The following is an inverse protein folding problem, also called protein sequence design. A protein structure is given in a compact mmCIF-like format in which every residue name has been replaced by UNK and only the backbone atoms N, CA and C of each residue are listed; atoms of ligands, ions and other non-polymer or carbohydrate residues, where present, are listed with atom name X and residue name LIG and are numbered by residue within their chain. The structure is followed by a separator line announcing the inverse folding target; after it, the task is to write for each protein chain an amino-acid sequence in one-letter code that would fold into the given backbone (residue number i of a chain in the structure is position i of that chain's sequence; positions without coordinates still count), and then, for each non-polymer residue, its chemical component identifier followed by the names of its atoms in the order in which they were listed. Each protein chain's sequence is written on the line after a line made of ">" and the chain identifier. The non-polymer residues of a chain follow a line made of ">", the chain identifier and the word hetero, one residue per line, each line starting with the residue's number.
data_IF_047497314964
#
_entry.id   IF_047497314964
#
_cell.length_a   1.000
_cell.length_b   1.000
_cell.length_c   1.000
_cell.angle_alpha   90.00
_cell.angle_beta   90.00
_cell.angle_gamma   90.00
#
_symmetry.space_group_name_H-M   'P 1'
#
loop_
_entity.id
_entity.type
_entity.pdbx_description
1 polymer ?
#
# COMPACT_ATOMS: atom_id res chain seq x y z
N UNK A 1 -4.42 -32.31 -4.58
CA UNK A 1 -4.62 -32.19 -3.23
C UNK A 1 -3.08 -31.22 -3.01
N UNK A 2 -4.23 -29.94 -2.97
CA UNK A 2 -3.02 -28.93 -2.86
C UNK A 2 -2.51 -28.89 -1.94
N UNK A 3 -1.34 -28.95 -1.66
CA UNK A 3 -1.03 -28.32 -0.13
C UNK A 3 -1.29 -27.22 0.86
N UNK A 4 -1.48 -27.77 1.72
CA UNK A 4 -2.07 -26.53 2.61
C UNK A 4 -0.95 -26.58 4.20
N UNK A 5 -0.30 -27.11 3.90
CA UNK A 5 0.81 -27.10 4.71
C UNK A 5 2.01 -25.25 4.98
N UNK A 6 1.98 -24.43 4.32
CA UNK A 6 2.30 -23.11 4.28
C UNK A 6 2.94 -22.89 6.46
N UNK A 7 3.75 -22.71 6.41
CA UNK A 7 3.81 -22.76 8.16
C UNK A 7 3.47 -21.31 8.50
N UNK A 8 2.69 -21.64 9.46
CA UNK A 8 3.06 -19.97 10.25
C UNK A 8 3.72 -19.55 10.42
N UNK A 9 3.58 -18.11 10.26
CA UNK A 9 4.79 -17.19 11.04
C UNK A 9 4.17 -16.14 11.38
N UNK A 10 5.41 -15.47 11.80
CA UNK A 10 4.97 -14.10 12.58
C UNK A 10 5.14 -13.00 11.63
N UNK A 11 3.71 -11.93 11.63
CA UNK A 11 4.19 -11.10 10.62
C UNK A 11 4.38 -9.50 11.72
N UNK A 12 4.81 -8.41 11.69
CA UNK A 12 5.20 -7.33 11.65
C UNK A 12 4.25 -6.02 11.16
N UNK A 13 3.64 -5.25 11.36
CA UNK A 13 2.70 -4.00 11.40
C UNK A 13 3.95 -3.09 11.65
N UNK A 14 5.20 -2.50 11.33
CA UNK A 14 6.13 -1.95 12.18
C UNK A 14 5.62 -0.54 12.28
N UNK A 15 5.22 0.24 13.49
CA UNK A 15 4.65 1.41 13.26
C UNK A 15 5.94 2.66 13.68
N UNK A 16 6.88 2.81 12.49
CA UNK A 16 7.86 3.87 12.84
C UNK A 16 7.34 4.82 11.81
N UNK A 17 8.63 5.86 12.84
CA UNK A 17 8.14 7.70 12.85
C UNK A 17 8.40 7.55 11.44
N UNK A 18 7.70 8.73 10.61
CA UNK A 18 8.20 9.35 9.36
C UNK A 18 8.97 10.60 8.96
N UNK A 19 10.10 10.87 8.89
CA UNK A 19 10.74 11.68 8.81
C UNK A 19 11.04 12.35 7.53
N UNK A 20 9.31 13.33 7.01
CA UNK A 20 9.50 14.01 5.87
C UNK A 20 10.59 14.60 5.50
N UNK A 21 10.80 14.73 3.63
CA UNK A 21 11.79 15.12 2.81
C UNK A 21 11.24 16.97 2.74
N UNK A 22 10.20 16.89 3.08
CA UNK A 22 9.30 18.62 2.51
C UNK A 22 10.17 19.50 3.05
N UNK A 23 11.64 19.78 4.19
CA UNK A 23 12.51 20.81 4.16
C UNK A 23 13.20 20.73 4.02
N UNK A 24 13.71 19.87 2.93
CA UNK A 24 15.03 19.34 2.04
C UNK A 24 15.19 20.36 0.87
N UNK A 25 16.43 21.44 0.97
CA UNK A 25 16.49 22.31 0.25
C UNK A 25 16.65 22.10 -1.35
N UNK A 26 17.31 20.36 -1.46
CA UNK A 26 17.66 20.31 -2.41
C UNK A 26 17.49 18.34 -2.36
N UNK A 27 17.37 17.63 -3.76
CA UNK A 27 16.91 15.96 -4.08
C UNK A 27 18.29 15.76 -3.23
N UNK A 28 19.70 16.33 -2.96
CA UNK A 28 20.48 15.21 -2.20
C UNK A 28 20.76 15.61 -0.81
N UNK A 29 19.80 16.39 -0.40
CA UNK A 29 19.64 16.22 1.02
C UNK A 29 18.62 16.08 1.12
N UNK A 30 17.46 15.43 0.76
CA UNK A 30 16.24 14.82 0.71
C UNK A 30 17.01 13.16 0.61
N UNK A 31 17.55 12.82 -0.25
CA UNK A 31 18.66 11.47 -0.64
C UNK A 31 19.11 11.16 0.73
N UNK A 32 19.90 12.16 0.89
CA UNK A 32 20.81 11.64 2.25
C UNK A 32 19.63 11.64 3.85
N UNK A 33 19.20 12.07 3.52
CA UNK A 33 17.64 11.89 4.66
C UNK A 33 17.23 10.86 4.49
N UNK A 34 16.57 10.63 3.78
CA UNK A 34 16.22 8.87 3.34
C UNK A 34 16.70 7.93 3.60
N UNK A 35 18.24 7.48 3.36
CA UNK A 35 19.38 7.19 3.25
C UNK A 35 19.42 7.24 5.02
N UNK A 36 19.43 8.10 5.94
CA UNK A 36 19.33 7.81 7.08
C UNK A 36 18.25 7.07 7.62
N UNK A 37 17.18 7.32 7.06
CA UNK A 37 15.56 6.80 7.88
C UNK A 37 15.81 5.33 7.57
N UNK A 38 16.65 4.96 6.46
CA UNK A 38 16.44 3.35 6.19
C UNK A 38 17.49 2.74 7.03
N UNK A 39 18.16 3.46 7.64
CA UNK A 39 19.41 2.47 8.48
C UNK A 39 18.53 2.91 9.64
N UNK A 40 17.69 4.13 9.89
CA UNK A 40 17.03 3.73 11.28
C UNK A 40 15.68 2.73 11.15
N UNK A 41 15.40 2.51 10.02
CA UNK A 41 14.66 1.21 9.96
C UNK A 41 14.87 0.05 10.36
N UNK A 42 16.32 0.09 9.62
CA UNK A 42 17.17 -1.01 9.93
C UNK A 42 17.39 -1.53 11.21
N UNK A 43 17.77 -0.57 11.91
CA UNK A 43 17.93 -0.94 13.77
C UNK A 43 16.59 -1.38 14.38
N UNK A 44 15.07 -0.41 14.12
CA UNK A 44 13.96 -0.76 14.45
C UNK A 44 13.82 -2.59 14.56
N UNK A 45 14.22 -2.95 13.18
CA UNK A 45 13.59 -4.06 12.38
C UNK A 45 14.49 -4.84 13.17
N UNK A 46 16.07 -5.14 13.27
CA UNK A 46 16.82 -6.01 14.07
C UNK A 46 16.30 -5.78 15.78
N UNK A 47 15.89 -4.49 15.86
CA UNK A 47 15.58 -5.08 17.79
C UNK A 47 14.14 -5.38 17.74
N UNK A 48 13.47 -5.38 17.13
CA UNK A 48 12.10 -6.13 16.76
C UNK A 48 12.32 -7.97 16.59
N UNK A 49 13.30 -8.38 16.09
CA UNK A 49 13.30 -9.44 15.65
C UNK A 49 13.71 -10.03 16.94
N UNK A 50 15.00 -9.19 16.91
CA UNK A 50 15.74 -9.43 18.26
C UNK A 50 14.81 -9.97 19.58
N UNK A 51 13.62 -9.49 19.87
CA UNK A 51 13.06 -9.56 21.13
C UNK A 51 11.75 -10.04 20.55
N UNK A 52 10.99 -10.48 19.23
CA UNK A 52 10.20 -11.03 18.99
C UNK A 52 10.05 -12.58 18.95
N UNK A 53 11.21 -12.64 18.27
CA UNK A 53 12.35 -14.04 17.55
C UNK A 53 12.21 -14.76 16.19
N UNK A 54 12.88 -15.40 15.98
CA UNK A 54 12.97 -15.27 14.05
C UNK A 54 11.87 -16.01 13.54
N UNK A 55 11.13 -16.41 14.01
CA UNK A 55 9.90 -16.73 13.35
C UNK A 55 8.95 -15.75 12.56
N UNK A 56 9.51 -13.66 12.48
CA UNK A 56 9.27 -12.97 11.82
C UNK A 56 9.78 -13.17 10.71
N UNK A 57 8.77 -13.02 9.67
CA UNK A 57 9.02 -13.87 8.04
C UNK A 57 8.06 -12.69 7.23
N UNK A 58 7.43 -11.81 7.65
CA UNK A 58 6.98 -10.15 7.34
C UNK A 58 7.26 -9.13 8.00
N UNK A 59 7.53 -7.89 7.40
CA UNK A 59 7.32 -6.69 8.15
C UNK A 59 6.76 -5.52 7.44
N UNK A 60 6.01 -5.03 7.31
CA UNK A 60 5.29 -3.90 6.93
C UNK A 60 5.72 -2.46 7.30
N UNK A 61 6.01 -1.69 6.95
CA UNK A 61 6.45 -0.59 7.16
C UNK A 61 5.29 0.60 6.65
N UNK A 62 4.93 1.68 7.48
CA UNK A 62 4.29 2.86 7.04
C UNK A 62 4.15 3.56 5.27
N UNK A 63 3.29 4.09 5.37
CA UNK A 63 3.06 4.68 4.04
C UNK A 63 4.18 6.12 4.21
N UNK A 64 4.98 6.59 3.47
CA UNK A 64 6.05 8.00 3.57
C UNK A 64 6.52 7.70 4.79
N UNK A 65 7.35 6.35 5.10
CA UNK A 65 8.52 6.12 5.85
C UNK A 65 9.32 7.09 5.66
N UNK A 66 9.63 7.15 4.49
CA UNK A 66 10.97 8.02 3.90
C UNK A 66 10.78 9.29 3.80
N UNK A 67 9.59 9.31 3.22
CA UNK A 67 9.58 10.73 2.30
C UNK A 67 8.84 11.85 2.77
N UNK A 68 7.33 11.53 3.56
CA UNK A 68 6.41 12.51 3.68
C UNK A 68 5.54 12.28 2.43
N UNK A 69 4.90 13.39 2.20
CA UNK A 69 3.86 13.42 0.80
C UNK A 69 4.00 15.16 0.92
N UNK A 70 3.64 15.06 -0.93
CA UNK A 70 3.70 16.48 -1.20
C UNK A 70 2.78 18.14 -0.60
N UNK A 71 3.33 18.82 -0.15
CA UNK A 71 2.06 20.11 0.50
C UNK A 71 2.65 21.18 -0.25
N UNK A 72 2.39 21.29 -1.28
CA UNK A 72 2.53 22.61 -2.22
C UNK A 72 3.84 22.58 -3.21
N UNK A 73 4.55 21.54 -3.00
CA UNK A 73 5.34 21.29 -4.46
C UNK A 73 4.55 20.68 -5.57
N UNK A 74 5.60 21.48 -6.55
CA UNK A 74 4.81 20.65 -8.07
C UNK A 74 5.36 19.32 -8.52
N UNK A 75 4.32 18.80 -9.59
CA UNK A 75 4.94 17.15 -9.51
C UNK A 75 6.64 17.10 -9.86
N UNK A 76 7.40 18.08 -10.32
CA UNK A 76 7.76 17.62 -10.69
C UNK A 76 9.62 18.08 -9.61
N UNK A 77 9.10 19.03 -8.93
CA UNK A 77 9.63 19.22 -7.47
C UNK A 77 9.88 18.16 -6.36
N UNK A 78 8.47 17.44 -6.59
CA UNK A 78 8.56 16.18 -5.60
C UNK A 78 8.69 14.91 -6.04
N UNK A 79 9.08 14.90 -7.42
CA UNK A 79 9.51 13.75 -8.22
C UNK A 79 11.14 13.69 -7.78
N UNK A 80 11.56 15.26 -8.11
CA UNK A 80 13.14 15.21 -7.99
C UNK A 80 13.72 14.66 -6.85
N UNK A 81 12.49 15.22 -5.47
CA UNK A 81 13.13 15.01 -4.17
C UNK A 81 12.63 14.08 -3.37
N UNK A 82 11.26 13.07 -3.97
CA UNK A 82 10.98 12.01 -3.38
C UNK A 82 11.02 10.77 -3.87
N UNK A 83 11.04 10.83 -5.29
CA UNK A 83 10.95 9.12 -6.31
C UNK A 83 12.16 8.81 -6.11
N UNK A 84 11.90 7.66 -5.68
CA UNK A 84 13.47 6.72 -6.00
C UNK A 84 13.59 5.75 -6.67
N UNK A 85 14.65 5.75 -7.59
CA UNK A 85 14.88 4.41 -8.32
C UNK A 85 14.67 2.96 -8.48
N UNK A 86 14.24 2.34 -9.02
CA UNK A 86 13.63 1.16 -8.96
C UNK A 86 14.92 0.33 -8.89
N UNK A 87 16.22 0.59 -9.35
CA UNK A 87 17.39 0.22 -8.96
C UNK A 87 18.58 1.09 -8.50
N UNK A 88 17.95 1.96 -7.40
CA UNK A 88 18.63 3.08 -6.67
C UNK A 88 19.15 2.79 -5.61
N UNK A 89 19.72 3.72 -4.86
CA UNK A 89 20.74 2.88 -3.30
C UNK A 89 19.72 2.61 -2.67
N UNK A 90 18.67 3.43 -2.59
CA UNK A 90 17.53 3.70 -1.46
C UNK A 90 16.85 2.21 -1.53
N UNK A 91 16.22 1.61 -2.30
CA UNK A 91 15.65 0.28 -3.23
C UNK A 91 17.15 -0.57 -2.88
N UNK A 92 18.37 -0.80 -3.06
CA UNK A 92 19.34 -1.75 -2.91
C UNK A 92 19.48 -1.92 -1.07
N UNK A 93 19.35 -0.47 -0.44
CA UNK A 93 19.95 -0.69 1.14
C UNK A 93 18.32 -1.36 1.78
N UNK A 94 17.44 -1.34 1.29
CA UNK A 94 15.98 -2.12 1.83
C UNK A 94 15.76 -3.41 1.08
N UNK A 95 16.64 -3.53 -0.01
CA UNK A 95 16.54 -5.13 -0.22
C UNK A 95 18.05 -5.79 0.60
N UNK A 96 19.05 -5.22 0.75
CA UNK A 96 19.73 -5.45 1.97
C UNK A 96 19.42 -5.60 3.21
N UNK A 97 18.07 -4.93 3.87
CA UNK A 97 17.70 -4.89 5.49
C UNK A 97 16.66 -6.68 5.03
N UNK A 98 16.44 -6.85 3.58
CA UNK A 98 15.04 -8.31 3.48
C UNK A 98 16.13 -9.27 3.24
N UNK A 99 17.29 -9.13 2.97
CA UNK A 99 18.74 -10.30 2.60
C UNK A 99 18.60 -10.60 4.52
N UNK A 100 19.55 -9.83 4.88
CA UNK A 100 20.25 -10.05 6.07
C UNK A 100 19.27 -10.30 7.18
N UNK A 101 18.25 -10.04 7.37
CA UNK A 101 16.86 -10.86 8.26
C UNK A 101 16.52 -11.46 7.90
N UNK A 102 16.52 -12.33 6.20
CA UNK A 102 15.94 -13.38 5.99
C UNK A 102 13.95 -13.23 6.07
N UNK A 103 13.68 -11.98 5.52
CA UNK A 103 12.22 -11.81 5.85
C UNK A 103 11.68 -10.99 4.35
N UNK A 104 10.58 -11.39 4.59
CA UNK A 104 9.77 -10.09 3.24
C UNK A 104 9.31 -8.67 3.95
N UNK A 105 10.05 -7.90 3.23
CA UNK A 105 10.00 -6.06 3.73
C UNK A 105 8.62 -5.59 2.72
N UNK A 106 7.81 -5.42 2.95
CA UNK A 106 6.95 -4.40 2.35
C UNK A 106 6.79 -2.95 3.03
N UNK A 107 7.13 -2.11 1.88
CA UNK A 107 6.92 -0.98 1.90
C UNK A 107 6.52 0.36 0.97
N UNK A 108 5.80 1.22 1.52
CA UNK A 108 5.45 1.92 0.59
C UNK A 108 6.14 3.51 0.35
N UNK A 109 6.41 4.20 -1.20
CA UNK A 109 7.47 5.02 -1.38
C UNK A 109 6.66 5.96 -3.48
N UNK A 110 7.60 6.67 -3.53
CA UNK A 110 7.14 7.29 -4.37
C UNK A 110 8.57 6.84 -5.84
N UNK A 111 7.88 6.28 -6.74
CA UNK A 111 8.76 5.86 -7.83
C UNK A 111 9.10 6.73 -9.23
N UNK A 112 10.16 6.72 -9.46
CA UNK A 112 10.72 7.42 -10.63
C UNK A 112 9.75 5.66 -11.82
N UNK A 113 10.14 6.11 -12.90
CA UNK A 113 9.83 4.99 -14.17
C UNK A 113 10.29 5.36 -15.55
N UNK A 114 10.82 4.74 -16.18
CA UNK A 114 11.71 4.70 -17.54
C UNK A 114 10.69 4.86 -18.77
N UNK A 115 9.60 4.20 -18.48
CA UNK A 115 8.13 4.63 -19.07
C UNK A 115 7.08 6.04 -19.37
N UNK A 116 7.27 6.55 -18.60
CA UNK A 116 6.89 7.74 -17.75
C UNK A 116 7.70 8.76 -16.95
N UNK A 117 8.67 9.11 -17.72
CA UNK A 117 9.83 10.21 -17.26
C UNK A 117 9.22 11.34 -16.86
N UNK A 118 7.89 11.91 -17.26
CA UNK A 118 7.69 13.02 -17.02
C UNK A 118 6.74 12.77 -15.58
N UNK A 119 6.43 11.63 -14.55
CA UNK A 119 5.64 11.41 -14.05
C UNK A 119 6.60 10.47 -12.84
N UNK A 120 5.73 10.50 -11.25
CA UNK A 120 5.91 9.14 -10.39
C UNK A 120 4.50 9.05 -10.21
N UNK A 121 5.12 7.74 -9.40
CA UNK A 121 4.31 6.58 -9.41
C UNK A 121 4.02 6.59 -7.79
N UNK A 122 3.23 6.25 -7.02
CA UNK A 122 2.79 5.91 -5.58
C UNK A 122 3.07 4.61 -5.94
N UNK A 123 4.08 3.69 -4.94
CA UNK A 123 3.78 2.31 -5.10
C UNK A 123 4.03 1.80 -3.94
N UNK A 124 3.66 0.32 -3.74
CA UNK A 124 3.57 -0.58 -2.94
C UNK A 124 4.68 -1.73 -3.25
N UNK A 125 5.93 -2.08 -2.55
CA UNK A 125 7.26 -2.73 -3.08
C UNK A 125 7.35 -4.04 -1.82
N UNK A 126 7.24 -5.57 -2.31
CA UNK A 126 6.97 -6.16 -1.06
C UNK A 126 9.13 -7.00 -2.11
N UNK A 127 9.75 -6.80 -1.29
CA UNK A 127 11.47 -7.34 -1.17
C UNK A 127 11.09 -8.79 -0.67
N UNK A 128 11.34 -10.02 -1.15
CA UNK A 128 11.44 -11.13 -0.08
C UNK A 128 13.38 -11.18 -0.13
N UNK A 129 13.80 -12.11 0.92
CA UNK A 129 14.68 -12.93 1.58
C UNK A 129 15.70 -12.56 0.38
N UNK A 130 15.86 -12.79 -0.65
CA UNK A 130 16.64 -13.00 -1.55
C UNK A 130 16.85 -11.68 -1.91
N UNK A 131 16.71 -10.64 -1.56
CA UNK A 131 16.47 -9.50 -1.87
C UNK A 131 15.61 -8.66 -3.21
N UNK A 132 14.85 -9.95 -3.76
CA UNK A 132 14.41 -9.39 -5.47
C UNK A 132 13.03 -8.58 -4.46
N UNK A 133 12.46 -8.08 -5.87
CA UNK A 133 11.85 -7.36 -5.60
C UNK A 133 10.44 -8.63 -5.99
N UNK A 134 9.36 -8.78 -5.59
CA UNK A 134 8.57 -10.06 -5.76
C UNK A 134 7.47 -9.19 -6.17
N UNK A 135 6.90 -8.43 -5.69
CA UNK A 135 5.52 -7.52 -5.68
C UNK A 135 5.74 -6.30 -6.21
N UNK A 136 5.43 -5.75 -7.12
CA UNK A 136 5.13 -3.91 -7.41
C UNK A 136 3.77 -3.99 -7.57
N UNK A 137 3.03 -3.00 -6.57
CA UNK A 137 1.00 -2.43 -6.99
C UNK A 137 1.78 -0.96 -7.27
N UNK A 138 1.33 -0.28 -8.32
CA UNK A 138 1.32 0.93 -8.07
C UNK A 138 -0.17 1.74 -7.84
N UNK A 139 -0.59 2.68 -6.56
CA UNK A 139 -1.72 2.94 -6.91
C UNK A 139 -2.39 3.36 -7.73
N UNK A 140 -3.79 3.26 -7.67
CA UNK A 140 -4.83 3.61 -8.91
C UNK A 140 -5.54 4.64 -8.73
N UNK A 141 -5.88 4.99 -7.09
CA UNK A 141 -6.91 5.93 -6.73
C UNK A 141 -6.29 6.85 -6.14
N UNK A 142 -6.00 8.03 -6.50
CA UNK A 142 -4.79 9.55 -5.36
C UNK A 142 -5.60 10.22 -5.46
N UNK A 143 -5.52 11.45 -4.41
CA UNK A 143 -5.72 12.83 -4.71
C UNK A 143 -4.44 13.84 -4.72
N UNK A 144 -3.59 13.30 -5.14
CA UNK A 144 -2.52 13.89 -4.70
C UNK A 144 -0.97 13.65 -5.86
N UNK A 145 -1.08 12.56 -6.52
CA UNK A 145 -0.01 11.74 -7.13
C UNK A 145 -0.91 11.37 -8.68
N UNK A 146 0.30 11.09 -9.27
CA UNK A 146 -0.38 10.22 -10.69
C UNK A 146 -0.53 8.62 -10.59
N UNK A 147 -1.46 8.11 -11.39
CA UNK A 147 -1.53 7.01 -11.23
C UNK A 147 -1.56 6.00 -12.49
N UNK A 148 -1.50 4.66 -12.64
CA UNK A 148 -1.51 3.73 -13.87
C UNK A 148 -3.13 4.00 -14.57
N UNK A 149 -4.51 5.03 -13.86
CA UNK A 149 -5.53 5.11 -14.24
C UNK A 149 -5.53 6.31 -15.19
N UNK A 150 -4.81 7.42 -15.11
CA UNK A 150 -4.64 8.59 -15.34
C UNK A 150 -3.55 8.18 -17.05
N UNK A 151 -3.08 7.21 -17.01
CA UNK A 151 -2.38 6.93 -18.27
C UNK A 151 -2.33 5.35 -18.62
N UNK A 152 -4.07 5.02 -19.00
CA UNK A 152 -3.84 3.96 -18.52
C UNK A 152 -3.61 3.38 -19.80
N UNK A 153 -3.72 3.19 -21.10
CA UNK A 153 -3.83 2.56 -22.22
C UNK A 153 -2.12 2.25 -22.66
N UNK A 154 -1.20 3.38 -22.53
CA UNK A 154 -0.18 3.55 -22.42
C UNK A 154 1.18 2.57 -20.86
N UNK A 155 -0.36 2.78 -19.98
CA UNK A 155 0.41 1.84 -18.80
C UNK A 155 0.60 0.01 -19.41
N UNK A 156 -0.82 0.19 -19.86
CA UNK A 156 -1.18 -1.78 -20.34
C UNK A 156 -0.16 -1.96 -21.40
N UNK A 157 0.09 -1.32 -22.20
CA UNK A 157 0.93 -1.47 -23.43
C UNK A 157 2.49 -1.71 -22.72
N UNK A 158 2.97 -0.93 -21.57
CA UNK A 158 4.42 -0.67 -20.76
C UNK A 158 4.62 -2.33 -19.91
N UNK A 159 3.22 -2.66 -19.45
CA UNK A 159 3.27 -3.55 -17.98
C UNK A 159 2.49 -4.77 -18.54
N UNK A 160 0.96 -4.50 -18.92
CA UNK A 160 0.07 -5.42 -19.21
C UNK A 160 -0.81 -5.25 -18.05
N UNK A 161 -2.27 -6.26 -18.44
CA UNK A 161 -3.17 -5.89 -17.32
C UNK A 161 -2.49 -6.45 -15.77
N UNK A 162 -1.97 -7.53 -15.85
CA UNK A 162 -2.04 -7.73 -14.85
C UNK A 162 -1.31 -7.00 -13.40
N UNK A 163 -0.37 -6.57 -14.10
CA UNK A 163 -0.10 -5.19 -13.43
C UNK A 163 -0.94 -3.95 -12.35
N UNK A 164 -1.98 -4.28 -12.61
CA UNK A 164 -2.88 -3.39 -12.27
C UNK A 164 -3.74 -4.27 -10.83
N UNK A 165 -3.36 -5.38 -10.71
CA UNK A 165 -3.85 -5.60 -9.26
C UNK A 165 -2.75 -7.14 -9.32
N UNK A 166 -1.77 -6.99 -8.85
CA UNK A 166 -0.56 -8.12 -8.84
C UNK A 166 -0.98 -8.82 -7.87
N UNK A 167 -0.10 -9.94 -7.79
CA UNK A 167 -0.47 -10.80 -6.32
C UNK A 167 0.99 -11.64 -6.92
N UNK A 168 1.55 -11.63 -5.94
CA UNK A 168 2.91 -12.25 -5.44
C UNK A 168 3.14 -13.64 -5.15
N UNK A 169 2.95 -15.21 -5.60
CA UNK A 169 3.10 -16.32 -4.95
C UNK A 169 4.64 -16.14 -4.34
N UNK A 170 4.48 -16.46 -3.13
CA UNK A 170 5.95 -16.63 -2.29
C UNK A 170 5.44 -17.47 -1.26
N UNK A 171 6.53 -17.91 -0.35
CA UNK A 171 6.97 -18.86 0.87
C UNK A 171 6.32 -18.88 1.95
N UNK A 172 5.82 -17.36 2.01
CA UNK A 172 5.08 -17.27 2.77
C UNK A 172 3.18 -16.88 2.97
N UNK A 173 2.95 -17.47 1.58
CA UNK A 173 1.63 -17.52 1.06
C UNK A 173 1.86 -16.38 -0.14
N UNK A 174 0.32 -16.55 -0.99
CA UNK A 174 0.06 -14.97 -1.72
C UNK A 174 -0.12 -13.78 -1.15
N UNK A 175 1.05 -12.83 -1.21
CA UNK A 175 0.74 -11.44 -1.18
C UNK A 175 0.22 -10.58 -2.38
N UNK A 176 -0.29 -9.57 -1.70
CA UNK A 176 -1.03 -8.48 -2.46
C UNK A 176 -0.39 -7.22 -1.76
N UNK A 177 -0.54 -5.94 -2.47
CA UNK A 177 -0.65 -4.64 -1.74
C UNK A 177 -1.87 -4.03 -1.63
N UNK A 178 -2.42 -3.12 -0.75
CA UNK A 178 -3.21 -1.98 -0.52
C UNK A 178 -2.26 -1.06 -0.02
N UNK A 179 -2.78 0.49 -0.96
CA UNK A 179 -1.86 1.85 -0.91
C UNK A 179 -2.72 2.50 -0.41
N UNK A 180 -2.73 2.67 1.05
CA UNK A 180 -2.95 3.76 2.45
C UNK A 180 -5.15 4.21 2.41
N UNK A 181 -5.41 5.20 1.43
CA UNK A 181 -6.71 5.61 1.20
C UNK A 181 -7.31 3.94 0.32
N UNK A 182 -6.93 3.49 -0.34
CA UNK A 182 -7.30 2.38 -1.31
C UNK A 182 -8.38 1.21 -0.05
N UNK A 183 -7.63 1.35 0.93
CA UNK A 183 -8.26 0.01 1.46
C UNK A 183 -9.73 0.57 1.67
N UNK A 184 -10.52 2.12 1.58
CA UNK A 184 -11.76 2.31 1.66
C UNK A 184 -12.83 1.43 0.12
N UNK A 185 -12.18 1.26 -0.01
CA UNK A 185 -12.06 0.80 -1.63
C UNK A 185 -12.49 -0.47 -1.73
N UNK A 186 -13.67 -1.46 -1.33
CA UNK A 186 -14.01 -2.65 -1.50
C UNK A 186 -13.41 -3.19 -2.85
N UNK A 187 -13.23 -2.76 -3.65
CA UNK A 187 -13.35 -3.21 -5.29
C UNK A 187 -11.64 -3.55 -5.18
N UNK A 188 -10.78 -2.98 -4.93
CA UNK A 188 -9.40 -2.82 -5.02
C UNK A 188 -8.90 -4.30 -4.33
N UNK A 189 -9.26 -4.45 -3.00
CA UNK A 189 -9.14 -5.65 -1.80
C UNK A 189 -9.68 -6.95 -2.63
N UNK A 190 -10.64 -6.59 -3.73
CA UNK A 190 -11.62 -7.79 -3.89
C UNK A 190 -10.81 -8.24 -5.35
N UNK A 191 -10.68 -7.65 -6.10
CA UNK A 191 -9.99 -7.64 -7.58
C UNK A 191 -8.52 -7.95 -6.99
N UNK A 192 -7.60 -8.32 -5.81
CA UNK A 192 -6.75 -8.73 -5.57
C UNK A 192 -7.17 -10.23 -5.03
N UNK A 193 -7.79 -10.27 -4.30
CA UNK A 193 -8.59 -11.37 -3.60
C UNK A 193 -8.98 -12.52 -4.95
N UNK A 194 -9.48 -12.18 -5.80
CA UNK A 194 -9.88 -13.11 -6.61
C UNK A 194 -8.90 -13.45 -8.02
N UNK A 195 -7.42 -12.75 -7.61
CA UNK A 195 -6.49 -13.58 -8.06
C UNK A 195 -5.87 -14.13 -6.97
N UNK A 196 -6.18 -14.10 -6.25
CA UNK A 196 -5.83 -15.28 -5.26
C UNK A 196 -5.02 -14.38 -3.68
N UNK A 197 -4.84 -12.86 -3.48
CA UNK A 197 -4.36 -12.34 -2.61
C UNK A 197 -4.63 -13.27 -1.17
N UNK A 198 -4.00 -13.85 -0.14
CA UNK A 198 -4.08 -14.26 0.82
C UNK A 198 -3.76 -13.33 2.24
N UNK A 199 -2.85 -12.62 1.71
CA UNK A 199 -2.58 -11.46 3.02
C UNK A 199 -2.25 -9.89 1.82
N UNK A 200 -3.16 -9.27 2.70
CA UNK A 200 -2.64 -7.84 2.32
C UNK A 200 -1.92 -6.79 3.15
N UNK A 201 -0.86 -6.51 2.25
CA UNK A 201 0.15 -5.36 3.34
C UNK A 201 -0.08 -4.32 2.96
N UNK A 202 -0.48 -3.84 3.71
CA UNK A 202 -1.83 -2.28 4.00
C UNK A 202 -0.70 -1.18 4.72
N UNK A 203 -0.08 -0.04 3.66
CA UNK A 203 0.99 0.52 4.60
C UNK A 203 0.07 1.74 4.29
N UNK A 204 -0.03 2.73 5.55
CA UNK A 204 -1.08 4.28 5.78
C UNK A 204 -0.22 5.03 7.04
N UNK A 205 -0.61 6.14 6.57
CA UNK A 205 -0.43 7.60 7.34
C UNK A 205 -1.77 8.15 7.71
N UNK A 206 -2.94 7.25 8.72
CA UNK A 206 -3.93 7.51 8.80
C UNK A 206 -4.02 8.46 10.19
N UNK A 207 -4.64 9.45 9.89
CA UNK A 207 -5.23 10.51 10.96
C UNK A 207 -5.71 9.65 12.26
N UNK A 208 -4.72 10.01 12.96
CA UNK A 208 -4.85 9.52 14.50
C UNK A 208 -6.16 9.68 15.02
N UNK A 209 -7.14 9.30 15.51
CA UNK A 209 -8.01 9.11 16.31
C UNK A 209 -8.47 8.39 17.63
N UNK A 210 -8.91 8.43 18.90
CA UNK A 210 -9.53 7.50 19.60
C UNK A 210 -10.86 6.64 19.51
N UNK A 211 -11.46 7.37 18.33
CA UNK A 211 -12.81 6.93 17.81
C UNK A 211 -12.74 6.03 16.49
N UNK A 212 -13.06 4.84 15.88
CA UNK A 212 -13.22 3.97 15.02
C UNK A 212 -12.79 4.79 13.77
N UNK A 213 -12.00 5.09 12.84
CA UNK A 213 -11.61 5.67 11.60
C UNK A 213 -12.63 5.31 10.75
N UNK A 214 -12.42 5.33 9.26
CA UNK A 214 -13.43 4.63 8.51
C UNK A 214 -12.13 3.59 7.81
N UNK A 215 -11.15 4.40 7.61
CA UNK A 215 -9.89 3.45 7.25
C UNK A 215 -9.79 1.93 8.63
N UNK A 216 -9.83 2.65 9.86
CA UNK A 216 -9.96 0.96 10.78
C UNK A 216 -11.25 0.52 11.17
N UNK A 217 -11.96 0.93 10.47
CA UNK A 217 -13.79 -0.11 9.93
C UNK A 217 -13.25 -0.70 8.52
N UNK A 218 -12.49 -0.48 7.41
CA UNK A 218 -12.58 -1.10 6.45
C UNK A 218 -11.30 -1.95 6.46
N UNK A 219 -9.97 -1.99 7.09
CA UNK A 219 -9.02 -3.21 7.31
C UNK A 219 -10.10 -4.33 7.77
N UNK A 220 -10.75 -4.15 9.01
CA UNK A 220 -11.65 -5.23 9.15
C UNK A 220 -13.17 -5.99 8.29
N UNK A 221 -13.27 -4.95 7.50
CA UNK A 221 -14.14 -5.52 6.35
C UNK A 221 -13.26 -6.04 5.30
N UNK A 222 -12.17 -5.56 5.45
CA UNK A 222 -11.29 -6.22 3.85
C UNK A 222 -10.97 -7.86 3.99
N UNK A 223 -10.61 -8.06 5.72
CA UNK A 223 -10.27 -9.36 6.11
C UNK A 223 -11.27 -10.13 5.83
N UNK A 224 -12.49 -9.72 6.18
CA UNK A 224 -13.52 -10.49 6.17
C UNK A 224 -14.39 -10.77 4.69
N UNK A 225 -14.56 -9.68 4.32
CA UNK A 225 -15.09 -9.64 2.88
C UNK A 225 -14.20 -10.85 1.95
N UNK A 226 -13.12 -11.08 2.03
CA UNK A 226 -11.78 -11.09 1.28
C UNK A 226 -11.17 -12.68 1.77
N UNK A 227 -11.66 -13.33 3.06
CA UNK A 227 -10.89 -13.99 3.54
C UNK A 227 -9.54 -13.95 3.69
N UNK A 228 -8.72 -12.88 4.20
CA UNK A 228 -7.98 -12.55 3.67
C UNK A 228 -7.04 -12.43 5.08
N UNK A 229 -5.75 -12.43 5.28
CA UNK A 229 -5.43 -11.40 6.35
C UNK A 229 -5.33 -10.09 6.19
N UNK A 230 -5.13 -9.25 7.15
CA UNK A 230 -4.73 -7.43 6.71
C UNK A 230 -3.34 -7.06 7.64
N UNK A 231 -2.38 -7.12 6.81
CA UNK A 231 -1.18 -6.95 7.93
C UNK A 231 -0.78 -5.11 7.50
N UNK A 232 -1.33 -4.21 8.90
CA UNK A 232 -1.45 -2.92 8.33
C UNK A 232 -1.05 -2.43 8.86
N UNK A 233 0.56 -1.52 8.69
CA UNK A 233 1.66 -0.28 9.29
C UNK A 233 1.00 0.84 8.74
N UNK A 234 0.76 1.69 9.72
CA UNK A 234 0.26 3.29 10.17
C UNK A 234 1.87 4.40 10.70
N UNK A 235 2.03 5.23 10.82
CA UNK A 235 3.10 6.33 11.18
C UNK A 235 3.01 6.60 12.66
N UNK A 236 4.17 6.13 13.65
CA UNK A 236 4.21 6.21 14.42
C UNK A 236 4.54 7.88 14.64
N UNK A 237 3.79 8.89 13.89
CA UNK A 237 3.88 9.98 14.14
C UNK A 237 5.12 10.76 12.52
N UNK A 238 4.50 11.69 12.43
CA UNK A 238 5.25 12.31 11.14
C UNK A 238 6.37 14.09 11.81
N UNK A 239 6.88 14.15 11.40
CA UNK A 239 8.26 15.49 11.56
C UNK A 239 8.49 15.81 10.15
N UNK A 240 8.84 17.00 10.48
CA UNK A 240 9.23 17.94 8.77
C UNK A 240 8.39 18.26 8.26
N UNK A 241 7.17 18.27 8.40
CA UNK A 241 5.96 18.92 8.08
C UNK A 241 5.22 20.41 9.34
N UNK A 242 4.59 20.63 8.62
CA UNK A 242 3.44 21.94 9.41
C UNK A 242 2.63 21.33 10.37
N UNK A 243 2.38 19.70 10.33
CA UNK A 243 1.50 18.97 10.96
C UNK A 243 1.97 18.28 11.90
N UNK A 244 0.89 18.57 12.98
CA UNK A 244 1.74 17.77 14.37
C UNK A 244 1.88 16.58 14.58
N UNK A 245 3.57 16.19 15.10
CA UNK A 245 3.63 14.71 14.88
C UNK A 245 2.69 13.63 15.18
N UNK A 246 2.08 14.24 16.22
CA UNK A 246 1.16 13.16 16.87
C UNK A 246 -0.15 13.11 15.97
N UNK A 247 -0.04 13.59 15.08
CA UNK A 247 -1.81 13.81 13.88
C UNK A 247 -1.75 12.66 13.02
N UNK A 248 -0.72 11.72 12.44
CA UNK A 248 -1.05 10.84 12.04
C UNK A 248 0.08 9.35 12.86
N UNK A 249 -0.60 9.26 13.90
CA UNK A 249 0.11 8.25 14.73
C UNK A 249 -0.64 6.64 15.11
N UNK A 250 -0.54 5.68 15.55
CA UNK A 250 -1.34 4.66 16.17
C UNK A 250 -1.84 4.35 15.36
N UNK A 251 -2.62 2.53 15.29
CA UNK A 251 -3.39 2.02 14.77
C UNK A 251 -2.71 1.15 13.41
N UNK A 252 -1.40 0.71 13.70
CA UNK A 252 -1.10 -0.62 13.02
C UNK A 252 -1.60 -1.43 13.67
N UNK A 253 -1.77 -2.37 12.90
CA UNK A 253 -2.74 -3.71 13.18
C UNK A 253 -2.94 -4.91 12.47
N UNK A 254 -2.75 -6.14 12.80
CA UNK A 254 -3.02 -7.18 11.99
C UNK A 254 -4.39 -7.84 12.69
N UNK A 255 -5.01 -8.18 11.58
CA UNK A 255 -6.34 -8.81 11.13
C UNK A 255 -6.35 -10.21 10.55
N UNK A 256 -7.35 -10.91 11.30
CA UNK A 256 -7.58 -12.10 10.39
C UNK A 256 -8.67 -12.46 9.55
N UNK A 257 -8.57 -13.48 9.18
CA UNK A 257 -9.74 -13.19 7.91
C UNK A 257 -11.17 -13.45 8.76
N UNK A 258 -11.26 -13.52 9.35
CA UNK A 258 -12.60 -13.53 10.54
C UNK A 258 -12.73 -11.93 10.93
N UNK A 259 -11.85 -10.89 10.59
CA UNK A 259 -12.35 -9.69 11.11
C UNK A 259 -11.50 -9.51 12.55
N UNK A 260 -11.21 -10.62 13.23
CA UNK A 260 -10.39 -10.61 14.27
C UNK A 260 -9.23 -9.50 14.23
N UNK A 261 -8.53 -8.67 15.35
CA UNK A 261 -7.78 -7.96 15.21
C UNK A 261 -6.79 -8.87 16.18
N UNK A 262 -5.86 -8.99 16.10
CA UNK A 262 -4.69 -10.48 16.15
C UNK A 262 -3.78 -9.40 17.19
N UNK A 263 -3.42 -8.34 16.72
CA UNK A 263 -2.57 -6.86 17.70
C UNK A 263 -2.72 -6.35 17.01
N UNK A 264 -2.48 -4.62 18.10
CA UNK A 264 -2.55 -3.30 17.80
C UNK A 264 -1.68 -2.51 18.46
N UNK A 265 -0.85 -1.60 17.85
CA UNK A 265 -0.30 -0.62 18.51
C UNK A 265 -0.64 0.31 19.06
N UNK A 266 -0.29 0.98 19.95
CA UNK A 266 -0.45 2.00 20.63
C UNK A 266 -0.04 3.22 20.07
N UNK A 267 -0.15 4.48 20.68
CA UNK A 267 0.60 6.16 20.40
C UNK A 267 2.32 5.68 20.17
N UNK A 268 3.04 6.51 18.94
CA UNK A 268 4.30 6.25 18.92
C UNK A 268 4.93 5.36 17.99
N UNK A 269 6.30 5.34 17.84
CA UNK A 269 6.86 4.31 17.17
C UNK A 269 6.81 3.06 18.27
N UNK A 270 6.37 2.04 17.44
CA UNK A 270 6.37 0.65 17.89
C UNK A 270 6.21 -0.81 17.39
N UNK A 271 6.69 -1.57 17.86
CA UNK A 271 6.55 -3.02 17.17
C UNK A 271 5.47 -3.76 17.83
N UNK A 272 4.42 -3.29 18.21
CA UNK A 272 3.76 -3.99 19.34
C UNK A 272 2.25 -4.81 18.40
N UNK A 273 2.36 -4.27 17.04
CA UNK A 273 1.48 -4.95 16.00
C UNK A 273 2.01 -6.06 15.49
N UNK A 274 2.60 -6.65 16.07
CA UNK A 274 2.46 -8.56 15.67
C UNK A 274 1.78 -9.38 16.05
N UNK A 275 1.68 -10.56 15.16
CA UNK A 275 1.08 -11.46 15.38
C UNK A 275 1.61 -12.84 14.64
N UNK A 276 0.88 -14.42 14.82
CA UNK A 276 1.14 -15.34 13.96
C UNK A 276 0.23 -15.10 12.77
N UNK A 277 0.42 -15.28 11.30
CA UNK A 277 -0.09 -15.37 10.25
C UNK A 277 0.01 -17.01 9.82
N UNK A 278 -1.32 -17.66 9.80
CA UNK A 278 -1.54 -18.90 9.71
C UNK A 278 -2.37 -18.78 8.31
N UNK A 279 -1.58 -19.28 7.46
CA UNK A 279 -2.42 -19.42 6.01
C UNK A 279 -3.33 -20.45 5.61
N UNK A 280 -3.01 -21.27 6.71
CA UNK A 280 -3.64 -22.59 6.02
C UNK A 280 -5.40 -22.44 7.00
N UNK A 281 -5.20 -21.32 8.15
CA UNK A 281 -6.66 -21.05 8.02
C UNK A 281 -7.61 -20.07 7.39
N UNK A 282 -6.50 -19.09 6.36
CA UNK A 282 -7.57 -18.58 5.09
C UNK A 282 -7.93 -19.52 4.12
N UNK A 283 -7.03 -20.73 3.80
CA UNK A 283 -7.71 -21.48 2.90
C UNK A 283 -8.14 -22.77 3.41
N UNK A 284 -8.55 -22.85 4.58
CA UNK A 284 -9.67 -23.87 5.08
C UNK A 284 -10.93 -22.99 5.19
N UNK A 285 -10.89 -21.86 5.14
CA UNK A 285 -12.16 -20.97 5.00
C UNK A 285 -12.70 -20.33 3.77
N UNK A 286 -11.48 -19.97 2.74
CA UNK A 286 -12.24 -20.28 1.47
C UNK A 286 -12.72 -22.19 0.78
N UNK A 287 -12.35 -22.96 1.02
CA UNK A 287 -12.66 -23.94 0.63
C UNK A 287 -14.14 -24.47 1.83
N UNK A 288 -14.57 -24.02 2.65
CA UNK A 288 -15.68 -24.05 3.47
C UNK A 288 -17.06 -23.82 2.70
N UNK A 289 -17.86 -24.73 2.39
CA UNK A 289 -19.37 -24.38 1.96
C UNK A 289 -20.19 -23.65 3.24
N UNK A 290 -19.87 -22.68 3.27
CA UNK A 290 -20.81 -21.81 4.28
C UNK A 290 -20.92 -20.24 3.98
N UNK A 291 -22.22 -20.30 4.52
CA UNK A 291 -22.45 -18.72 4.00
C UNK A 291 -21.53 -17.23 4.63
N UNK A 292 -20.29 -17.37 5.15
CA UNK A 292 -19.30 -17.15 5.34
C UNK A 292 -18.31 -16.85 4.54
N UNK A 293 -18.61 -17.92 3.19
CA UNK A 293 -17.58 -17.48 2.50
C UNK A 293 -18.13 -16.95 1.00
N UNK A 294 -17.75 -15.49 1.24
CA UNK A 294 -17.98 -14.16 0.42
C UNK A 294 -17.57 -14.27 -0.74
N UNK A 295 -16.35 -15.24 -1.24
CA UNK A 295 -15.70 -15.14 -2.23
C UNK A 295 -16.15 -16.41 -3.19
N UNK A 296 -16.70 -17.40 -2.80
CA UNK A 296 -16.94 -18.44 -3.46
C UNK A 296 -18.81 -17.75 -3.86
N UNK A 297 -19.22 -16.94 -2.90
CA UNK A 297 -21.35 -16.67 -3.83
C UNK A 297 -21.23 -15.29 -4.09
N UNK A 298 -20.46 -14.67 -4.80
CA UNK A 298 -20.51 -13.49 -4.97
C UNK A 298 -20.75 -13.37 -6.98
N UNK A 299 -21.72 -13.11 -7.85
CA UNK A 299 -22.21 -13.26 -9.21
C UNK A 299 -21.30 -11.77 -9.79
N UNK A 300 -20.11 -11.63 -9.27
CA UNK A 300 -19.12 -10.95 -10.60
C UNK A 300 -19.40 -10.21 -11.59
N UNK A 301 -20.31 -11.18 -12.43
CA UNK A 301 -20.39 -10.43 -13.61
C UNK A 301 -21.77 -9.57 -13.74
N UNK A 302 -22.96 -9.94 -12.33
CA UNK A 302 -23.62 -8.99 -12.32
C UNK A 302 -22.89 -7.95 -11.78
N UNK A 303 -21.96 -7.57 -10.97
CA UNK A 303 -21.44 -6.32 -10.73
C UNK A 303 -20.81 -5.84 -11.77
N UNK A 304 -20.38 -6.62 -12.45
CA UNK A 304 -19.17 -5.84 -13.58
C UNK A 304 -20.52 -4.81 -14.73
N UNK A 305 -21.28 -5.71 -15.04
CA UNK A 305 -22.38 -5.23 -15.67
C UNK A 305 -22.91 -3.49 -15.28
N UNK A 306 -23.24 -3.54 -14.01
CA UNK A 306 -23.67 -2.14 -13.10
C UNK A 306 -22.76 -1.19 -12.96
N UNK A 307 -21.56 -1.68 -12.98
CA UNK A 307 -19.93 -0.55 -12.39
C UNK A 307 -19.68 -0.17 -13.90
N UNK A 308 -20.37 -1.24 -15.11
CA UNK A 308 -19.69 -0.40 -16.26
C UNK A 308 -21.03 0.63 -16.94
N UNK A 309 -22.52 0.11 -16.38
CA UNK A 309 -23.01 1.44 -17.05
C UNK A 309 -22.65 2.91 -15.50
N UNK A 310 -21.95 2.53 -14.91
CA UNK A 310 -22.01 3.75 -13.80
C UNK A 310 -20.65 4.25 -13.90
N UNK A 311 -19.93 4.05 -15.08
CA UNK A 311 -18.71 4.57 -15.26
C UNK A 311 -18.97 6.39 -15.51
N UNK A 312 -18.20 6.78 -15.16
CA UNK A 312 -18.20 8.50 -15.02
C UNK A 312 -16.48 8.55 -14.92
N UNK A 313 -15.72 8.20 -14.46
CA UNK A 313 -14.19 8.89 -14.19
C UNK A 313 -13.22 8.61 -15.35
N UNK A 314 -13.40 9.51 -15.76
CA UNK A 314 -12.22 9.64 -17.45
C UNK A 314 -10.50 8.69 -17.10
N UNK A 315 -10.55 7.90 -17.92
CA UNK A 315 -9.57 7.23 -18.06
C UNK A 315 -8.30 7.67 -18.96
N UNK A 316 -6.78 7.59 -18.89
CA UNK A 316 -6.23 8.57 -19.57
C UNK A 316 -6.19 9.88 -19.44
N UNK A 317 -6.34 10.58 -18.22
CA UNK A 317 -6.96 12.17 -17.77
C UNK A 317 -5.31 12.57 -18.34
N UNK A 318 -4.50 12.41 -17.98
CA UNK A 318 -2.92 12.77 -18.63
C UNK A 318 -2.57 12.51 -19.49
N UNK A 319 -3.23 12.14 -20.34
CA UNK A 319 -2.96 11.63 -21.66
C UNK A 319 -3.50 12.88 -23.24
N UNK A 320 -2.48 13.38 -23.86
CA UNK A 320 -2.90 14.55 -24.72
C UNK A 320 -2.17 14.45 -26.03
N UNK A 321 -3.05 14.07 -27.04
CA UNK A 321 -2.65 13.86 -27.92
C UNK A 321 -1.38 12.74 -28.55
N UNK A 322 -1.50 11.37 -27.28
CA UNK A 322 -0.31 10.76 -27.37
C UNK A 322 0.57 11.08 -26.80
N UNK A 323 0.85 12.30 -25.57
CA UNK A 323 1.77 12.31 -25.14
C UNK A 323 1.24 12.36 -23.58
N UNK A 324 2.42 12.45 -22.69
CA UNK A 324 1.79 12.11 -21.18
C UNK A 324 2.18 13.87 -20.49
N UNK A 325 0.99 14.18 -19.88
CA UNK A 325 1.38 15.64 -19.72
C UNK A 325 1.53 15.07 -17.87
N UNK A 326 2.28 16.55 -17.33
CA UNK A 326 2.49 16.56 -15.64
C UNK A 326 1.19 17.04 -15.37
N UNK A 327 0.77 16.87 -14.29
CA UNK A 327 -0.51 17.45 -13.83
C UNK A 327 -0.49 18.72 -13.04
N UNK A 328 -1.53 19.61 -13.21
CA UNK A 328 -0.85 20.50 -12.42
C UNK A 328 -1.86 20.66 -11.17
N UNK A 329 -1.34 21.53 -10.41
CA UNK A 329 -1.75 21.33 -8.63
C UNK A 329 -3.10 21.46 -8.58
N UNK A 330 -3.78 21.90 -9.39
CA UNK A 330 -5.43 22.07 -9.09
C UNK A 330 -6.20 20.49 -9.61
N UNK A 331 -4.96 19.61 -10.29
CA UNK A 331 -5.48 18.58 -11.58
C UNK A 331 -6.51 17.77 -10.45
N UNK A 332 -6.48 17.03 -9.29
CA UNK A 332 -7.10 16.36 -9.30
C UNK A 332 -8.41 16.66 -8.67
N UNK A 333 -7.79 18.09 -7.63
CA UNK A 333 -9.30 18.37 -7.37
C UNK A 333 -10.23 18.92 -8.06
N UNK A 334 -9.68 19.63 -9.52
CA UNK A 334 -10.86 19.76 -10.64
C UNK A 334 -11.67 18.47 -11.57
N UNK A 335 -10.68 17.43 -11.36
CA UNK A 335 -11.04 16.09 -11.72
C UNK A 335 -12.24 16.09 -10.90
N UNK A 336 -12.16 15.94 -9.91
CA UNK A 336 -12.99 15.24 -8.80
C UNK A 336 -14.48 15.90 -8.53
N UNK A 337 -14.17 17.48 -8.52
CA UNK A 337 -15.08 18.04 -8.88
C UNK A 337 -16.19 18.08 -10.21
N UNK A 338 -15.39 17.73 -11.03
CA UNK A 338 -16.49 17.47 -12.79
C UNK A 338 -17.23 16.18 -11.88
N UNK A 339 -16.07 15.32 -11.47
CA UNK A 339 -16.95 14.14 -11.13
C UNK A 339 -18.66 13.90 -10.32
N UNK A 340 -18.23 14.83 -9.41
CA UNK A 340 -19.30 14.79 -8.59
C UNK A 340 -20.20 15.90 -9.23
N UNK A 341 -20.21 16.72 -10.24
CA UNK A 341 -21.72 17.16 -11.07
C UNK A 341 -22.00 16.15 -11.69
N UNK A 342 -20.98 15.97 -12.17
CA UNK A 342 -21.59 14.53 -13.48
C UNK A 342 -22.66 13.26 -12.30
N UNK A 343 -22.03 12.88 -11.38
CA UNK A 343 -23.11 12.47 -10.20
C UNK A 343 -24.53 13.20 -9.68
N UNK A 344 -24.48 14.30 -9.31
CA UNK A 344 -25.36 14.67 -9.51
C UNK A 344 -26.43 15.60 -10.51
N UNK A 345 -26.14 15.41 -11.65
CA UNK A 345 -26.70 15.30 -13.05
C UNK A 345 -27.42 13.86 -12.94
N UNK A 346 -26.51 12.67 -12.71
CA UNK A 346 -27.58 11.78 -12.96
C UNK A 346 -28.44 11.12 -11.48
N UNK A 347 -28.46 12.05 -10.46
CA UNK A 347 -29.36 11.73 -9.68
C UNK A 347 -29.04 10.74 -8.10
N UNK A 348 -27.35 10.74 -8.32
CA UNK A 348 -26.42 10.01 -7.57
C UNK A 348 -26.52 10.69 -6.22
N UNK A 349 -25.98 11.80 -6.03
CA UNK A 349 -25.77 12.73 -5.06
C UNK A 349 -26.98 14.55 -5.08
#
# INVERSE_FOLDING_TARGET
>A
MTDTSAPAYTALALQSLCEAVNPCKSPEEARAKMMAGIVRIRAEIAGSIAFIGPEVKLVVLPEYALTGFPMGESAAEWRAKAAIDADGPEFEAMAKIASDFGIHLAWNGYETDLHFPELYFQGCVVIDPSGAQVLRYRRLISMYAPSPYDVLDRYLDAYGEDALFPVADTAIGRLSAIASEEILYPEIARLHAVKGAEVFVHSSSEVSSPLATPKNIAKLARAIENLAYVVSANTGGMTGTPIPQASADRGSKIVDPRGIILAEAASGPSMCAFAEVDIALARRLRRKTAMGNLLARQPMALYAREYAKADIHPEGSLMKDGEVQTPAKSFYRDRQTAVIEALAKRGVI
#
